data_IF_869575547276
#
_entry.id   IF_869575547276
#
_cell.length_a   1.000
_cell.length_b   1.000
_cell.length_c   1.000
_cell.angle_alpha   90.00
_cell.angle_beta   90.00
_cell.angle_gamma   90.00
#
_symmetry.space_group_name_H-M   'P 1'
#
loop_
_entity.id
_entity.type
_entity.pdbx_description
1 polymer ?
#
# COMPACT_ATOMS: atom_id res chain seq x y z
N UNK A 1 10.13 -2.19 21.65
CA UNK A 1 10.09 -1.31 20.66
C UNK A 1 9.08 -1.20 20.50
N UNK A 2 8.34 -0.06 20.84
CA UNK A 2 6.98 0.38 20.07
C UNK A 2 7.28 0.93 19.03
N UNK A 3 6.44 0.24 17.80
CA UNK A 3 6.61 0.13 15.93
C UNK A 3 6.36 2.06 16.25
N UNK A 4 6.52 2.58 15.50
CA UNK A 4 5.98 3.96 15.24
C UNK A 4 5.05 4.18 14.03
N UNK A 5 4.23 4.63 14.19
CA UNK A 5 2.97 4.90 13.61
C UNK A 5 3.55 4.63 11.99
N UNK A 6 4.50 5.34 11.03
CA UNK A 6 5.22 5.34 10.03
C UNK A 6 5.42 4.25 9.39
N UNK A 7 6.48 3.46 10.70
CA UNK A 7 6.75 2.18 10.33
C UNK A 7 5.69 1.15 9.70
N UNK A 8 4.64 1.03 10.97
CA UNK A 8 3.85 0.15 10.58
C UNK A 8 2.48 0.52 8.80
N UNK A 9 2.85 2.02 8.84
CA UNK A 9 1.93 2.70 7.50
C UNK A 9 3.30 2.01 6.24
N UNK A 10 4.34 2.08 6.28
CA UNK A 10 5.53 2.05 5.38
C UNK A 10 5.56 0.09 4.89
N UNK A 11 4.84 -0.65 6.79
CA UNK A 11 4.99 -2.18 5.57
C UNK A 11 3.81 -2.04 5.44
N UNK A 12 2.73 -1.67 5.77
CA UNK A 12 1.22 -1.93 5.08
C UNK A 12 1.40 -1.33 3.66
N UNK A 13 2.07 -0.38 3.19
CA UNK A 13 2.23 0.14 1.89
C UNK A 13 3.17 -1.22 0.95
N UNK A 14 4.48 -1.45 1.71
CA UNK A 14 5.02 -2.58 1.21
C UNK A 14 4.36 -4.19 0.86
N UNK A 15 3.62 -4.36 1.72
CA UNK A 15 2.18 -5.15 1.92
C UNK A 15 1.12 -4.87 0.06
N UNK A 16 0.74 -3.91 0.32
CA UNK A 16 0.23 -3.31 -0.94
C UNK A 16 0.78 -2.93 -2.44
N UNK A 17 1.73 -2.92 -2.54
CA UNK A 17 2.66 -3.02 -3.65
C UNK A 17 3.08 -4.40 -4.17
N UNK A 18 3.05 -5.28 -3.58
CA UNK A 18 3.29 -6.75 -3.55
C UNK A 18 2.03 -7.39 -3.85
N UNK A 19 0.90 -6.81 -3.25
CA UNK A 19 -0.68 -7.72 -3.67
C UNK A 19 -0.64 -7.34 -5.08
N UNK A 20 -0.49 -6.15 -5.18
CA UNK A 20 -0.38 -5.12 -7.16
C UNK A 20 -0.08 -5.63 -7.98
N UNK A 21 1.41 -6.42 -7.79
CA UNK A 21 2.41 -6.97 -8.66
C UNK A 21 1.69 -8.33 -8.62
N UNK A 22 0.90 -9.27 -8.17
CA UNK A 22 0.54 -10.37 -8.13
C UNK A 22 -0.96 -10.34 -8.59
N UNK A 23 -1.89 -9.23 -8.81
CA UNK A 23 -2.86 -8.94 -9.26
C UNK A 23 -2.99 -8.27 -10.62
N UNK A 24 -1.71 -7.92 -11.13
CA UNK A 24 -1.03 -7.63 -12.37
C UNK A 24 -0.98 -8.92 -13.34
N UNK A 25 -0.38 -9.36 -12.67
CA UNK A 25 -0.06 -11.07 -13.32
C UNK A 25 -0.96 -11.65 -13.78
N UNK A 26 -1.91 -11.50 -12.35
CA UNK A 26 -3.63 -12.40 -12.67
C UNK A 26 -4.55 -11.59 -13.99
N UNK A 27 -4.35 -10.20 -14.06
CA UNK A 27 -4.99 -9.62 -15.52
C UNK A 27 -6.06 -8.80 -14.75
N UNK A 28 -6.02 -9.14 -13.21
CA UNK A 28 -7.63 -8.72 -12.41
C UNK A 28 -7.06 -7.18 -12.23
N UNK A 29 -7.83 -6.24 -13.69
CA UNK A 29 -8.00 -4.83 -13.67
C UNK A 29 -8.49 -3.98 -12.66
N UNK A 30 -9.52 -4.66 -11.79
CA UNK A 30 -10.60 -3.57 -10.92
C UNK A 30 -9.87 -4.20 -9.68
N UNK A 31 -9.30 -5.29 -9.70
CA UNK A 31 -8.55 -5.53 -8.45
C UNK A 31 -7.13 -4.58 -8.31
N UNK A 32 -6.10 -4.43 -9.30
CA UNK A 32 -4.97 -3.95 -9.57
C UNK A 32 -5.68 -2.37 -9.46
N UNK A 33 -6.79 -1.73 -9.63
CA UNK A 33 -7.29 0.12 -9.49
C UNK A 33 -7.16 -0.04 -8.05
N UNK A 34 -8.09 -1.01 -7.17
CA UNK A 34 -8.33 -0.65 -5.91
C UNK A 34 -7.03 -0.90 -4.85
N UNK A 35 -5.69 -1.64 -5.02
CA UNK A 35 -5.24 -1.75 -4.77
C UNK A 35 -4.23 -0.66 -4.63
N UNK A 36 -4.33 -0.14 -5.99
CA UNK A 36 -3.29 0.83 -6.28
C UNK A 36 -4.05 2.44 -5.29
N UNK A 37 -5.15 2.43 -5.18
CA UNK A 37 -5.97 3.66 -4.75
C UNK A 37 -5.92 3.35 -2.92
N UNK A 38 -5.95 2.08 -2.74
CA UNK A 38 -5.06 1.51 -1.41
C UNK A 38 -3.90 2.31 -0.65
N UNK A 39 -2.59 2.14 -2.20
CA UNK A 39 -1.38 2.08 -1.78
C UNK A 39 -1.03 3.93 -2.24
N UNK A 40 -1.66 4.47 -2.40
CA UNK A 40 -1.93 5.80 -2.21
C UNK A 40 -2.44 6.52 -1.26
N UNK A 41 -3.44 5.98 -0.55
CA UNK A 41 -4.21 6.51 0.32
C UNK A 41 -3.24 6.45 1.64
N UNK A 42 -2.39 5.17 2.20
CA UNK A 42 -1.03 4.80 2.47
C UNK A 42 -0.28 5.45 2.43
N UNK A 43 0.22 5.97 1.68
CA UNK A 43 1.22 7.10 0.90
C UNK A 43 0.95 8.58 1.60
N UNK A 44 -0.43 9.15 1.16
CA UNK A 44 -0.85 10.28 2.30
C UNK A 44 -0.57 10.38 3.33
N UNK A 45 -1.17 9.63 3.99
CA UNK A 45 -1.40 9.24 5.52
C UNK A 45 0.04 9.44 5.92
N UNK A 46 1.66 8.50 5.08
CA UNK A 46 3.07 8.55 5.36
C UNK A 46 3.37 10.51 5.61
N UNK A 47 3.20 10.98 4.18
CA UNK A 47 3.36 12.21 4.05
C UNK A 47 2.72 13.21 5.25
N UNK A 48 1.53 12.73 5.60
CA UNK A 48 1.05 13.87 7.13
C UNK A 48 1.63 13.24 8.12
N UNK A 49 2.20 12.24 8.10
CA UNK A 49 2.75 11.99 9.70
C UNK A 49 4.19 12.41 9.95
N UNK A 50 4.68 12.69 8.60
CA UNK A 50 6.06 13.79 8.99
C UNK A 50 6.55 14.86 8.80
#
# INVERSE_FOLDING_TARGET
MKQSRADVLNRLYDMKRKQLAQASQQGNSLRCQVLEAEAEAISNALKTVR
#
